data_IF_766383156003
#
_entry.id   IF_766383156003
#
_cell.length_a   1.000
_cell.length_b   1.000
_cell.length_c   1.000
_cell.angle_alpha   90.00
_cell.angle_beta   90.00
_cell.angle_gamma   90.00
#
_symmetry.space_group_name_H-M   'P 1'
#
loop_
_entity.id
_entity.type
_entity.pdbx_description
1 polymer ?
#
# COMPACT_ATOMS: atom_id res chain seq x y z
N UNK A 1 20.40 -19.64 7.52
CA UNK A 1 21.20 -18.98 7.39
C UNK A 1 21.01 -17.56 8.17
N UNK A 2 22.03 -16.45 8.82
CA UNK A 2 21.90 -15.72 9.14
C UNK A 2 21.79 -14.39 8.70
N UNK A 3 20.42 -13.86 9.17
CA UNK A 3 20.06 -12.79 8.31
C UNK A 3 19.76 -11.40 9.42
N UNK A 4 20.47 -10.12 8.65
CA UNK A 4 19.83 -9.23 9.78
C UNK A 4 18.77 -8.53 8.87
N UNK A 5 17.56 -7.55 9.55
CA UNK A 5 16.69 -6.56 8.57
C UNK A 5 16.69 -5.52 9.43
N UNK A 6 17.43 -4.29 8.89
CA UNK A 6 17.28 -3.27 9.07
C UNK A 6 16.12 -2.08 9.10
N UNK A 7 15.43 -1.62 9.86
CA UNK A 7 13.86 -1.30 9.58
C UNK A 7 12.83 -2.40 10.04
N UNK A 8 12.12 -2.07 11.02
CA UNK A 8 10.94 -2.87 11.60
C UNK A 8 9.76 -2.13 11.23
N UNK A 9 9.44 -1.48 9.74
CA UNK A 9 8.43 -0.90 9.15
C UNK A 9 7.89 -2.37 8.88
N UNK A 10 6.65 -1.86 7.77
CA UNK A 10 5.69 -3.04 7.15
C UNK A 10 6.38 -3.96 6.61
N UNK A 11 7.49 -3.24 5.38
CA UNK A 11 8.06 -4.16 4.76
C UNK A 11 9.07 -5.27 5.54
N UNK A 12 9.91 -3.93 6.43
CA UNK A 12 11.01 -4.92 6.74
C UNK A 12 10.60 -6.03 8.16
N UNK A 13 9.35 -5.71 9.08
CA UNK A 13 9.07 -6.78 9.84
C UNK A 13 8.33 -7.66 9.23
N UNK A 14 7.79 -7.65 8.24
CA UNK A 14 6.86 -8.74 7.29
C UNK A 14 8.15 -9.50 6.88
N UNK A 15 9.39 -9.11 5.96
CA UNK A 15 10.36 -9.91 5.62
C UNK A 15 11.01 -10.55 6.66
N UNK A 16 11.57 -9.90 7.57
CA UNK A 16 11.78 -10.79 8.59
C UNK A 16 11.26 -11.78 9.38
N UNK A 17 10.00 -11.76 9.94
CA UNK A 17 8.92 -12.98 10.00
C UNK A 17 8.91 -14.09 8.84
N UNK A 18 8.56 -13.90 7.89
CA UNK A 18 8.22 -14.88 6.71
C UNK A 18 9.79 -15.52 6.48
N UNK A 19 11.11 -14.59 6.36
CA UNK A 19 12.52 -15.29 6.35
C UNK A 19 12.48 -16.22 7.67
N UNK A 20 12.55 -15.83 9.00
CA UNK A 20 12.37 -16.67 10.10
C UNK A 20 11.81 -17.95 9.69
N UNK A 21 10.45 -17.88 9.13
CA UNK A 21 9.44 -18.93 8.86
C UNK A 21 9.92 -20.23 8.59
N UNK A 22 11.43 -19.96 7.21
CA UNK A 22 11.71 -20.39 6.29
C UNK A 22 12.88 -21.45 7.33
N UNK A 23 12.84 -21.43 7.84
CA UNK A 23 14.13 -21.78 9.29
C UNK A 23 15.82 -20.93 9.45
N UNK A 24 15.12 -19.52 8.90
CA UNK A 24 16.64 -18.58 9.32
C UNK A 24 16.70 -18.25 10.38
N UNK A 25 17.58 -17.81 10.64
CA UNK A 25 17.81 -17.08 11.97
C UNK A 25 17.98 -15.46 11.98
N UNK A 26 17.46 -15.04 12.06
CA UNK A 26 16.63 -13.50 12.09
C UNK A 26 16.98 -12.61 12.61
N UNK A 27 17.38 -11.39 12.47
CA UNK A 27 17.62 -10.75 13.98
C UNK A 27 17.46 -9.12 12.96
N UNK A 28 16.20 -8.84 13.88
CA UNK A 28 15.42 -7.34 13.11
C UNK A 28 15.90 -6.16 14.22
N UNK A 29 16.29 -4.95 13.66
CA UNK A 29 16.91 -3.92 14.12
C UNK A 29 16.20 -3.07 13.84
N UNK A 30 15.75 -1.67 15.07
CA UNK A 30 15.20 -0.89 14.87
C UNK A 30 15.62 0.34 15.65
N UNK A 31 15.73 1.67 15.18
CA UNK A 31 16.23 2.83 16.10
C UNK A 31 15.03 2.80 17.23
N UNK A 32 14.00 2.43 17.45
CA UNK A 32 12.76 2.79 18.04
C UNK A 32 12.59 1.39 19.19
N UNK A 33 13.21 2.35 20.09
CA UNK A 33 13.25 1.43 21.03
C UNK A 33 11.93 1.07 22.08
N UNK A 34 10.85 1.49 21.70
CA UNK A 34 9.25 0.93 21.95
C UNK A 34 8.77 0.06 21.37
N UNK A 35 9.24 0.39 19.89
CA UNK A 35 8.89 -0.79 18.94
C UNK A 35 9.54 -2.19 19.00
N UNK A 36 11.24 -1.98 19.37
CA UNK A 36 11.41 -3.23 20.07
C UNK A 36 10.97 -3.84 21.13
N UNK A 37 10.66 -2.94 22.22
CA UNK A 37 10.10 -3.57 23.24
C UNK A 37 8.62 -4.58 23.42
N UNK A 38 7.82 -4.01 22.44
CA UNK A 38 6.22 -4.10 21.81
C UNK A 38 6.97 -5.33 21.10
N UNK A 39 7.61 -5.71 19.98
CA UNK A 39 8.05 -7.10 19.47
C UNK A 39 8.87 -7.72 20.32
N UNK A 40 9.37 -7.50 21.36
CA UNK A 40 9.99 -8.28 22.53
C UNK A 40 8.76 -9.34 23.18
N UNK A 41 7.91 -8.63 23.56
CA UNK A 41 7.14 -8.98 24.05
C UNK A 41 6.00 -9.57 23.15
N UNK A 42 6.27 -10.06 21.94
CA UNK A 42 5.73 -10.94 21.01
C UNK A 42 4.64 -10.48 20.84
N UNK A 43 4.28 -8.93 20.92
CA UNK A 43 2.90 -8.47 20.26
C UNK A 43 4.21 -7.71 18.36
N UNK A 44 2.62 -7.68 17.73
CA UNK A 44 3.41 -6.75 16.47
C UNK A 44 2.88 -5.61 16.31
N UNK A 45 3.59 -4.74 15.92
CA UNK A 45 3.28 -3.65 16.27
C UNK A 45 2.66 -2.68 14.66
N UNK A 46 2.15 -3.65 14.21
CA UNK A 46 1.08 -3.10 12.70
C UNK A 46 0.22 -3.95 12.47
N UNK A 47 -0.66 -3.64 11.98
CA UNK A 47 -1.80 -4.85 11.39
C UNK A 47 -1.79 -5.34 10.17
N UNK A 48 -1.50 -6.92 9.56
CA UNK A 48 -1.13 -7.58 8.96
C UNK A 48 -2.06 -8.79 9.12
N UNK A 49 -2.91 -9.39 8.61
CA UNK A 49 -3.65 -10.52 8.50
C UNK A 49 -2.27 -11.99 8.71
N UNK A 50 -2.60 -12.37 8.97
CA UNK A 50 -1.73 -13.75 9.80
C UNK A 50 0.10 -13.31 9.73
N UNK A 51 0.20 -12.61 9.96
CA UNK A 51 1.57 -12.69 10.80
C UNK A 51 1.57 -12.88 11.97
N UNK A 52 0.67 -11.93 12.96
CA UNK A 52 0.56 -12.26 14.33
C UNK A 52 1.04 -14.12 14.46
N UNK A 53 0.75 -15.24 14.01
CA UNK A 53 0.60 -16.16 14.31
C UNK A 53 2.09 -16.62 13.80
N UNK A 54 2.78 -16.41 12.92
CA UNK A 54 4.19 -16.35 12.06
C UNK A 54 4.87 -15.81 13.18
N UNK A 55 4.71 -14.60 13.41
CA UNK A 55 5.24 -13.76 14.23
C UNK A 55 6.16 -14.90 15.51
N UNK A 56 4.85 -14.82 16.50
CA UNK A 56 4.96 -15.61 17.56
C UNK A 56 5.35 -16.99 17.72
N UNK A 57 5.04 -17.65 16.50
CA UNK A 57 6.18 -19.25 16.49
C UNK A 57 7.58 -18.82 15.93
N UNK A 58 8.18 -18.19 15.33
CA UNK A 58 9.60 -17.73 15.09
C UNK A 58 10.33 -17.03 16.10
N UNK A 59 9.82 -16.25 17.48
CA UNK A 59 9.56 -15.72 18.40
C UNK A 59 10.16 -16.85 19.27
N UNK A 60 9.22 -18.01 19.37
CA UNK A 60 9.42 -19.00 20.38
C UNK A 60 10.14 -19.99 20.17
N UNK A 61 10.17 -20.09 18.57
CA UNK A 61 11.43 -21.36 18.04
C UNK A 61 12.58 -20.40 18.14
N UNK A 62 12.93 -19.16 18.75
CA UNK A 62 13.85 -18.96 18.89
C UNK A 62 14.83 -18.18 17.72
N UNK A 63 14.13 -18.40 16.06
CA UNK A 63 14.44 -17.97 15.09
C UNK A 63 13.97 -16.13 14.45
N UNK A 64 13.51 -16.03 15.49
CA UNK A 64 13.07 -14.36 15.39
C UNK A 64 13.18 -13.50 16.58
N UNK A 65 14.47 -12.22 16.20
CA UNK A 65 14.76 -12.01 17.49
C UNK A 65 15.16 -10.46 17.04
N UNK A 66 14.71 -9.43 17.93
CA UNK A 66 14.97 -7.95 18.01
C UNK A 66 15.78 -7.42 18.83
N UNK A 67 16.19 -6.19 18.17
CA UNK A 67 17.64 -5.42 19.03
C UNK A 67 17.29 -3.70 18.26
N UNK A 68 17.97 -2.58 19.16
CA UNK A 68 17.94 -1.45 18.54
C UNK A 68 19.75 -1.19 17.38
N UNK A 69 20.55 -2.06 18.37
CA UNK A 69 22.00 -2.14 18.04
C UNK A 69 22.30 -2.45 16.99
N UNK A 70 22.80 -1.78 15.71
CA UNK A 70 23.20 -1.92 14.72
C UNK A 70 24.40 -3.12 14.78
N UNK A 71 25.11 -2.52 15.55
CA UNK A 71 26.28 -3.49 15.51
C UNK A 71 26.08 -4.78 16.23
N UNK A 72 25.40 -5.06 16.32
CA UNK A 72 24.86 -6.53 16.82
C UNK A 72 24.27 -7.13 15.66
N UNK A 73 23.45 -6.43 14.74
CA UNK A 73 22.96 -6.96 13.67
C UNK A 73 24.17 -7.21 12.37
N UNK A 74 25.27 -6.52 12.29
CA UNK A 74 26.18 -6.72 11.01
C UNK A 74 27.34 -7.75 11.89
N UNK A 75 26.95 -7.96 13.40
CA UNK A 75 27.89 -9.53 13.64
C UNK A 75 27.15 -10.50 13.72
N UNK A 76 25.33 -10.29 13.59
CA UNK A 76 24.65 -11.98 13.56
C UNK A 76 24.77 -11.96 11.71
N UNK A 77 24.11 -10.99 10.79
CA UNK A 77 23.66 -11.58 9.67
C UNK A 77 24.76 -11.44 8.81
N UNK A 78 25.06 -12.65 7.80
CA UNK A 78 25.75 -12.36 6.48
C UNK A 78 24.86 -11.46 5.26
N UNK A 79 23.88 -11.55 5.49
CA UNK A 79 22.91 -10.80 4.64
C UNK A 79 22.24 -9.45 5.48
N UNK A 80 22.51 -7.80 5.25
CA UNK A 80 21.67 -7.39 5.62
C UNK A 80 20.64 -6.84 4.92
N UNK A 81 19.44 -7.19 4.97
CA UNK A 81 18.55 -6.09 4.34
C UNK A 81 17.85 -5.01 4.71
N UNK A 82 17.65 -3.76 4.15
CA UNK A 82 17.58 -2.20 4.38
C UNK A 82 16.03 -2.21 4.16
N UNK A 83 15.43 -2.05 4.55
CA UNK A 83 14.19 -1.90 5.15
C UNK A 83 13.56 -0.64 5.03
N UNK A 84 13.85 0.13 5.03
CA UNK A 84 13.95 1.34 5.52
C UNK A 84 12.90 2.97 5.06
N UNK A 85 12.65 3.45 5.61
CA UNK A 85 11.50 4.40 5.58
C UNK A 85 11.78 5.45 3.75
N UNK A 86 11.51 5.72 2.84
CA UNK A 86 12.26 6.50 2.14
C UNK A 86 10.52 7.28 1.59
N UNK A 87 10.58 8.12 2.49
CA UNK A 87 9.07 9.04 2.35
C UNK A 87 9.51 9.92 0.99
N UNK A 88 7.83 10.66 0.40
CA UNK A 88 8.10 11.61 -0.03
C UNK A 88 9.12 12.89 0.22
N UNK A 89 9.85 13.43 -0.63
CA UNK A 89 10.24 15.01 -0.34
C UNK A 89 8.96 15.96 -0.85
N UNK A 90 9.50 17.37 -0.60
CA UNK A 90 8.86 18.38 -0.72
C UNK A 90 8.79 18.82 -2.32
N UNK A 91 9.61 18.34 -2.83
CA UNK A 91 9.99 18.26 -4.11
C UNK A 91 9.46 17.00 -5.49
N UNK A 92 8.28 16.27 -4.66
CA UNK A 92 8.33 14.45 -4.85
C UNK A 92 9.26 13.56 -5.46
N UNK A 93 10.23 13.75 -4.89
CA UNK A 93 11.89 12.69 -4.73
C UNK A 93 11.73 11.59 -3.72
N UNK A 94 11.83 10.39 -3.36
CA UNK A 94 12.02 10.20 -2.46
C UNK A 94 13.13 10.17 -1.66
N UNK A 95 12.98 10.23 -0.10
CA UNK A 95 14.10 10.79 0.70
C UNK A 95 14.85 10.20 0.67
N UNK A 96 16.48 9.42 0.87
CA UNK A 96 17.23 8.33 1.34
C UNK A 96 17.97 8.81 2.45
N UNK A 97 17.63 9.84 2.75
CA UNK A 97 18.98 9.96 4.21
C UNK A 97 19.25 8.78 5.17
N UNK A 98 17.95 8.46 5.17
CA UNK A 98 17.69 7.07 6.29
C UNK A 98 18.55 5.51 5.92
N UNK A 99 18.31 6.11 4.39
CA UNK A 99 19.11 4.19 3.19
C UNK A 99 20.70 4.68 3.44
N UNK A 100 20.84 5.81 3.02
CA UNK A 100 22.51 6.66 3.03
C UNK A 100 23.15 5.92 4.71
N UNK A 101 22.11 7.47 5.60
CA UNK A 101 22.55 7.11 6.88
C UNK A 101 22.74 6.05 7.47
N UNK A 102 22.46 4.77 7.19
CA UNK A 102 22.59 3.61 7.81
C UNK A 102 23.99 3.01 6.90
N UNK A 103 24.08 3.15 5.40
CA UNK A 103 24.68 2.85 4.75
C UNK A 103 26.62 3.12 5.13
N UNK A 104 26.39 4.62 5.84
CA UNK A 104 27.57 4.71 6.22
C UNK A 104 27.82 4.31 7.94
N UNK A 105 26.71 4.46 8.31
CA UNK A 105 27.31 2.98 9.85
C UNK A 105 27.41 2.07 9.43
N UNK A 106 27.02 1.25 8.15
CA UNK A 106 27.95 0.17 8.16
C UNK A 106 29.06 -0.08 7.34
N UNK A 107 29.35 1.02 7.10
CA UNK A 107 30.94 1.05 6.60
C UNK A 107 31.47 1.65 7.61
N UNK A 108 31.44 2.18 8.66
CA UNK A 108 32.48 2.44 9.68
C UNK A 108 32.41 1.24 11.16
N UNK A 109 31.65 0.27 10.36
CA UNK A 109 31.28 -1.03 11.72
C UNK A 109 31.23 -2.12 10.99
N UNK A 110 31.66 -2.58 9.79
CA UNK A 110 31.45 -3.64 8.90
C UNK A 110 32.58 -4.61 9.49
N UNK A 111 33.18 -5.15 9.30
CA UNK A 111 34.31 -5.97 9.96
C UNK A 111 34.77 -7.31 8.94
N UNK A 112 33.65 -7.75 8.31
CA UNK A 112 33.85 -9.13 7.13
C UNK A 112 32.88 -8.50 5.85
N UNK A 113 32.74 -9.76 5.49
CA UNK A 113 31.95 -9.62 4.14
C UNK A 113 30.70 -9.73 4.62
N UNK A 114 29.52 -9.12 3.79
CA UNK A 114 28.45 -8.91 3.50
C UNK A 114 28.02 -8.46 2.28
N UNK A 115 26.69 -9.10 2.15
CA UNK A 115 25.91 -8.71 1.23
C UNK A 115 24.51 -7.75 1.89
N UNK A 116 24.88 -6.28 1.50
CA UNK A 116 23.85 -5.05 1.52
C UNK A 116 22.72 -5.24 0.56
N UNK A 117 21.68 -5.51 1.15
CA UNK A 117 20.11 -5.69 0.12
C UNK A 117 19.30 -4.72 0.53
N UNK A 118 19.06 -3.63 -0.56
CA UNK A 118 18.66 -2.80 -0.54
C UNK A 118 16.82 -3.37 -0.96
N UNK A 119 15.55 -3.53 -0.10
CA UNK A 119 14.53 -3.73 -0.19
C UNK A 119 13.37 -3.02 0.01
N UNK A 120 14.18 -1.65 0.37
CA UNK A 120 12.93 -0.78 0.20
C UNK A 120 12.86 -0.16 -1.38
N UNK A 121 11.80 0.43 -1.33
CA UNK A 121 11.47 1.28 -3.01
C UNK A 121 12.13 2.41 -3.26
N UNK A 122 13.46 2.19 -3.41
CA UNK A 122 14.48 3.19 -3.97
C UNK A 122 14.38 3.92 -5.23
N UNK A 123 14.83 5.35 -5.58
CA UNK A 123 14.84 5.50 -7.00
C UNK A 123 16.05 4.90 -7.68
N UNK A 124 16.50 4.85 -8.69
CA UNK A 124 17.84 4.33 -10.03
C UNK A 124 18.81 5.00 -9.30
N UNK A 125 19.61 3.80 -9.19
CA UNK A 125 21.04 4.56 -8.69
C UNK A 125 21.29 4.49 -7.43
N UNK A 126 20.80 4.26 -6.24
CA UNK A 126 20.19 4.33 -5.38
C UNK A 126 21.25 2.80 -4.64
N UNK A 127 21.58 1.61 -5.31
CA UNK A 127 22.38 0.75 -5.40
C UNK A 127 23.93 1.72 -5.40
N UNK A 128 24.23 2.35 -6.05
CA UNK A 128 25.30 3.02 -6.74
C UNK A 128 25.35 3.85 -5.06
N UNK A 129 24.74 4.65 -4.72
CA UNK A 129 24.59 5.46 -3.60
C UNK A 129 25.27 4.74 -2.69
N UNK A 130 24.66 3.98 -1.84
CA UNK A 130 24.05 2.70 -0.70
C UNK A 130 25.95 2.46 -1.12
N UNK A 131 26.21 1.64 -1.62
CA UNK A 131 28.05 1.37 -2.51
C UNK A 131 28.68 2.18 -1.94
N UNK A 132 28.88 3.32 -2.64
CA UNK A 132 29.53 4.79 -2.27
C UNK A 132 29.67 5.13 -0.80
N UNK A 133 28.22 5.16 -0.29
CA UNK A 133 28.56 5.55 1.47
C UNK A 133 28.91 4.63 1.83
N UNK A 134 28.97 3.60 1.90
CA UNK A 134 29.86 2.14 2.74
C UNK A 134 31.51 2.18 2.82
N UNK A 135 31.74 2.26 1.33
CA UNK A 135 33.32 2.31 0.49
C UNK A 135 34.26 3.62 1.44
N UNK A 136 33.17 4.59 1.81
CA UNK A 136 33.79 5.82 2.54
C UNK A 136 34.81 5.55 3.40
N UNK A 137 34.19 4.60 4.13
CA UNK A 137 34.44 4.23 5.41
C UNK A 137 35.13 2.86 5.48
N UNK A 138 35.30 1.87 4.58
CA UNK A 138 35.84 0.75 5.18
C UNK A 138 36.92 0.27 3.42
N UNK A 139 37.77 -0.66 3.77
CA UNK A 139 38.23 -1.22 2.57
C UNK A 139 37.86 -2.72 3.10
N UNK A 140 36.94 -3.51 3.70
CA UNK A 140 36.34 -4.85 3.50
C UNK A 140 35.30 -5.37 2.57
N UNK A 141 35.37 -5.92 1.89
CA UNK A 141 34.95 -6.49 0.38
C UNK A 141 33.46 -6.51 1.19
N UNK A 142 32.59 -6.10 0.62
CA UNK A 142 31.05 -6.39 0.14
C UNK A 142 30.55 -5.98 -1.05
N UNK A 143 29.31 -6.50 -1.01
CA UNK A 143 28.36 -6.80 -1.80
C UNK A 143 27.04 -5.72 -1.93
N UNK A 144 26.60 -5.36 -3.32
CA UNK A 144 25.21 -4.27 -2.81
C UNK A 144 23.81 -5.10 -3.59
N UNK A 145 22.81 -5.21 -3.42
CA UNK A 145 21.81 -5.73 -4.40
C UNK A 145 20.40 -5.44 -3.96
N UNK A 146 19.75 -4.99 -4.88
CA UNK A 146 18.58 -4.22 -5.12
C UNK A 146 17.94 -5.49 -5.32
N UNK A 147 16.77 -5.63 -4.12
CA UNK A 147 15.42 -6.59 -4.71
C UNK A 147 14.45 -6.05 -3.78
N UNK A 148 13.63 -5.36 -4.83
CA UNK A 148 12.68 -4.55 -4.42
C UNK A 148 11.56 -5.85 -3.85
N UNK A 149 10.41 -5.69 -2.95
CA UNK A 149 9.69 -6.20 -3.04
C UNK A 149 8.01 -5.81 -3.67
N UNK A 150 7.22 -6.81 -3.43
CA UNK A 150 6.27 -6.91 -4.50
C UNK A 150 4.73 -6.92 -3.34
N UNK A 151 4.67 -6.72 -2.38
CA UNK A 151 4.34 -6.78 -0.91
C UNK A 151 2.79 -5.94 -0.83
N UNK A 152 2.09 -6.47 -0.96
CA UNK A 152 0.72 -5.41 -0.85
C UNK A 152 -0.18 -5.78 0.28
N UNK A 153 -0.35 -5.08 1.01
CA UNK A 153 -0.54 -4.85 2.37
C UNK A 153 -2.37 -5.32 2.70
N UNK A 154 -2.06 -5.97 4.14
CA UNK A 154 -3.44 -7.07 4.01
C UNK A 154 -3.24 -8.51 3.13
N UNK A 155 -2.06 -8.57 2.37
CA UNK A 155 -1.90 -9.91 1.81
C UNK A 155 -0.37 -10.22 1.97
N UNK A 156 0.45 -9.08 2.34
CA UNK A 156 2.25 -9.05 2.85
C UNK A 156 2.82 -10.85 2.53
N UNK A 157 1.75 -11.31 4.06
CA UNK A 157 2.51 -12.47 4.43
C UNK A 157 2.39 -13.87 3.41
N UNK A 158 1.15 -13.30 2.69
CA UNK A 158 1.04 -14.33 1.54
C UNK A 158 1.96 -14.38 0.10
N UNK A 159 2.13 -13.06 -0.13
CA UNK A 159 3.01 -12.68 -1.06
C UNK A 159 4.29 -12.41 -0.91
N UNK A 160 4.70 -13.09 0.11
CA UNK A 160 6.32 -13.35 0.43
C UNK A 160 6.47 -14.63 0.32
N UNK A 161 5.22 -15.37 0.95
CA UNK A 161 5.87 -16.74 1.24
C UNK A 161 5.37 -17.54 -0.37
N UNK A 162 4.35 -16.94 -1.03
CA UNK A 162 3.99 -17.73 -2.10
C UNK A 162 4.21 -16.19 -3.33
N UNK A 163 5.38 -15.57 -3.63
CA UNK A 163 5.57 -14.71 -4.53
C UNK A 163 5.41 -15.06 -6.02
N UNK A 164 4.60 -14.33 -6.48
CA UNK A 164 4.44 -14.34 -8.46
C UNK A 164 5.50 -14.68 -8.81
N UNK A 165 6.60 -13.69 -8.53
CA UNK A 165 8.50 -13.81 -9.31
C UNK A 165 9.19 -12.90 -8.00
N UNK A 166 10.29 -13.23 -7.86
CA UNK A 166 11.47 -12.83 -7.20
C UNK A 166 12.63 -11.90 -7.87
N UNK A 167 12.78 -10.66 -7.84
CA UNK A 167 13.70 -9.74 -8.82
C UNK A 167 15.16 -9.36 -7.69
N UNK A 168 16.08 -10.02 -8.47
CA UNK A 168 17.43 -9.53 -7.99
C UNK A 168 18.77 -8.81 -8.65
N UNK A 169 18.95 -7.61 -8.46
CA UNK A 169 19.76 -6.71 -9.25
C UNK A 169 20.72 -7.23 -8.58
N UNK A 170 21.80 -7.18 -9.16
CA UNK A 170 22.85 -7.70 -8.78
C UNK A 170 24.71 -8.15 -9.83
N UNK A 171 25.04 -7.51 -9.75
CA UNK A 171 26.53 -7.40 -10.38
C UNK A 171 27.24 -8.29 -10.20
N UNK A 172 27.53 -9.22 -8.85
CA UNK A 172 27.69 -10.16 -8.30
C UNK A 172 27.14 -11.29 -8.37
N UNK A 173 28.76 -12.41 -9.52
CA UNK A 173 27.80 -13.68 -8.92
C UNK A 173 27.52 -14.26 -7.45
N UNK A 174 28.51 -13.96 -6.82
CA UNK A 174 28.72 -14.58 -5.16
C UNK A 174 27.09 -14.16 -4.51
N UNK A 175 27.12 -12.96 -4.43
CA UNK A 175 25.76 -12.42 -3.93
C UNK A 175 24.43 -12.89 -4.73
N UNK A 176 24.24 -13.22 -5.99
CA UNK A 176 23.48 -13.61 -6.50
C UNK A 176 22.80 -15.00 -6.45
N UNK A 177 24.40 -16.00 -5.95
CA UNK A 177 23.74 -16.96 -5.75
C UNK A 177 23.15 -17.20 -4.07
N UNK A 178 23.67 -16.57 -3.27
CA UNK A 178 23.42 -16.66 -2.14
C UNK A 178 22.23 -16.14 -2.23
N UNK A 179 21.43 -14.99 -2.48
CA UNK A 179 20.13 -14.66 -2.39
C UNK A 179 19.56 -15.65 -3.49
N UNK A 180 19.44 -16.00 -4.83
CA UNK A 180 18.89 -17.57 -4.80
C UNK A 180 18.72 -18.73 -4.00
N UNK A 181 19.74 -18.74 -2.98
CA UNK A 181 19.99 -20.35 -2.30
C UNK A 181 18.42 -19.42 -1.25
N UNK A 182 18.89 -18.57 -0.49
CA UNK A 182 17.80 -17.27 0.21
C UNK A 182 16.32 -18.02 -0.28
N UNK A 183 15.95 -17.36 -1.59
CA UNK A 183 14.13 -17.08 -2.04
C UNK A 183 14.36 -18.98 -2.61
N UNK A 184 14.83 -19.98 -3.02
CA UNK A 184 14.54 -21.35 -3.36
C UNK A 184 13.34 -21.49 -2.60
N UNK A 185 13.17 -21.63 -1.31
CA UNK A 185 11.81 -22.21 -0.49
C UNK A 185 10.81 -21.57 -0.86
N UNK A 186 10.69 -20.42 -1.70
CA UNK A 186 9.11 -19.37 -1.98
C UNK A 186 8.70 -19.47 -3.16
N UNK A 187 9.52 -20.59 -4.14
CA UNK A 187 9.39 -20.33 -5.36
C UNK A 187 9.22 -22.29 -5.97
N UNK A 188 8.88 -23.01 -4.91
CA UNK A 188 8.70 -24.19 -5.19
C UNK A 188 7.92 -24.49 -6.04
N UNK A 189 6.87 -23.38 -6.59
CA UNK A 189 5.63 -23.48 -7.32
C UNK A 189 6.25 -23.45 -8.51
N UNK A 190 7.58 -23.06 -8.98
CA UNK A 190 7.33 -22.49 -10.42
C UNK A 190 8.01 -21.32 -10.91
N UNK A 191 7.51 -20.29 -9.66
CA UNK A 191 7.95 -19.03 -10.15
C UNK A 191 9.29 -18.61 -10.45
N UNK A 192 9.38 -17.65 -10.87
CA UNK A 192 10.80 -17.21 -11.55
C UNK A 192 11.41 -16.65 -10.48
N UNK A 193 12.28 -17.03 -10.60
CA UNK A 193 13.98 -15.65 -9.68
C UNK A 193 14.44 -15.13 -10.64
N UNK A 194 14.22 -14.02 -11.00
CA UNK A 194 14.42 -12.96 -12.23
C UNK A 194 15.83 -12.20 -12.20
N UNK A 195 16.96 -12.49 -12.10
CA UNK A 195 18.20 -11.78 -12.77
C UNK A 195 18.56 -10.55 -13.55
N UNK A 196 19.06 -9.71 -12.97
CA UNK A 196 19.12 -8.57 -13.81
C UNK A 196 20.38 -7.34 -13.00
N UNK A 197 20.73 -6.56 -13.68
CA UNK A 197 21.14 -5.22 -13.43
C UNK A 197 20.64 -4.46 -12.24
N UNK A 198 20.93 -4.00 -10.97
CA UNK A 198 20.43 -3.41 -10.05
C UNK A 198 19.84 -1.98 -10.39
N UNK A 199 20.01 -1.18 -11.62
CA UNK A 199 19.39 -0.26 -11.77
C UNK A 199 17.86 -0.87 -12.59
N UNK A 200 18.21 -1.55 -13.21
CA UNK A 200 16.89 -2.49 -13.96
C UNK A 200 16.09 -2.83 -12.93
N UNK A 201 16.63 -3.49 -12.00
CA UNK A 201 15.97 -3.77 -10.49
C UNK A 201 15.06 -2.62 -9.98
N UNK A 202 15.72 -1.71 -9.92
CA UNK A 202 15.46 -0.55 -8.92
C UNK A 202 13.82 0.33 -9.80
N UNK A 203 14.32 -0.31 -11.45
CA UNK A 203 13.22 0.67 -12.14
C UNK A 203 12.17 0.06 -12.09
N UNK A 204 12.15 -1.23 -12.33
CA UNK A 204 11.29 -2.56 -12.41
C UNK A 204 10.03 -2.30 -11.26
N UNK A 205 10.90 -2.01 -10.13
CA UNK A 205 9.61 -1.55 -9.20
C UNK A 205 8.68 -0.42 -9.26
N UNK A 206 8.99 0.43 -9.70
CA UNK A 206 8.65 2.11 -10.27
C UNK A 206 7.71 1.96 -11.10
N UNK A 207 8.43 0.95 -12.09
CA UNK A 207 7.75 0.80 -13.76
C UNK A 207 6.43 -0.45 -12.91
N UNK A 208 6.50 -1.34 -12.61
CA UNK A 208 5.43 -2.24 -12.35
C UNK A 208 4.35 -1.15 -11.24
N UNK A 209 4.61 -0.26 -10.27
CA UNK A 209 3.50 0.28 -9.56
C UNK A 209 2.63 1.61 -10.33
N UNK A 210 3.67 1.94 -11.68
CA UNK A 210 3.35 2.99 -11.99
C UNK A 210 2.00 2.37 -13.23
N UNK A 211 2.47 1.24 -14.02
CA UNK A 211 1.54 0.42 -14.57
C UNK A 211 0.29 -0.14 -13.65
N UNK A 212 0.23 -0.60 -12.91
CA UNK A 212 -1.34 -0.78 -12.15
C UNK A 212 -1.85 0.48 -11.82
N UNK A 213 -1.31 1.66 -11.51
CA UNK A 213 -1.93 2.80 -11.38
C UNK A 213 -2.62 3.96 -12.42
N UNK A 214 -1.62 2.65 -13.79
CA UNK A 214 -2.65 3.35 -14.86
C UNK A 214 -3.47 2.75 -15.25
N UNK A 215 -3.40 1.36 -14.87
CA UNK A 215 -4.67 0.69 -15.61
C UNK A 215 -5.88 0.92 -14.78
N UNK A 216 -6.06 1.61 -13.58
CA UNK A 216 -7.00 1.99 -12.14
C UNK A 216 -7.45 3.59 -13.38
N UNK A 217 -6.32 3.98 -13.17
CA UNK A 217 -6.66 5.36 -13.81
C UNK A 217 -7.33 5.40 -15.28
N UNK A 218 -7.00 4.98 -16.50
CA UNK A 218 -7.56 4.48 -17.73
C UNK A 218 -8.78 3.55 -17.46
N UNK A 219 -9.52 2.91 -16.50
CA UNK A 219 -10.88 2.66 -16.20
C UNK A 219 -11.74 3.40 -15.53
N UNK A 220 -11.36 4.46 -14.43
CA UNK A 220 -12.03 5.46 -14.04
C UNK A 220 -12.53 6.50 -15.29
N UNK A 221 -10.98 6.58 -15.95
CA UNK A 221 -11.88 7.51 -17.30
C UNK A 221 -12.86 7.04 -17.90
N UNK A 222 -12.67 5.55 -18.27
CA UNK A 222 -13.57 4.91 -19.60
C UNK A 222 -14.99 4.95 -18.27
N UNK A 223 -14.94 4.86 -17.03
CA UNK A 223 -16.06 4.73 -16.18
C UNK A 223 -16.80 6.20 -16.33
N UNK A 224 -15.94 7.54 -16.43
CA UNK A 224 -15.99 8.57 -16.33
C UNK A 224 -16.84 9.00 -17.88
N UNK A 225 -16.24 8.56 -19.23
CA UNK A 225 -17.03 8.97 -20.30
C UNK A 225 -18.21 7.60 -20.60
N UNK A 226 -18.25 6.39 -19.53
CA UNK A 226 -19.24 5.71 -19.92
C UNK A 226 -20.83 6.52 -19.90
N UNK A 227 -20.96 7.15 -18.69
CA UNK A 227 -21.69 7.68 -17.88
C UNK A 227 -22.37 9.68 -18.80
N UNK A 228 -21.39 9.67 -19.86
CA UNK A 228 -21.93 10.43 -20.90
C UNK A 228 -22.33 10.06 -22.19
N UNK A 229 -22.46 9.00 -22.52
CA UNK A 229 -22.53 8.06 -23.34
C UNK A 229 -23.51 7.14 -23.14
N UNK A 230 -23.74 6.79 -21.60
CA UNK A 230 -24.86 5.67 -21.81
C UNK A 230 -24.72 4.49 -21.76
N UNK A 231 -23.26 4.41 -21.69
CA UNK A 231 -22.76 2.87 -21.73
C UNK A 231 -22.38 2.49 -20.10
N UNK A 232 -22.11 1.06 -19.70
CA UNK A 232 -22.33 0.63 -18.15
C UNK A 232 -20.70 -0.13 -18.36
N UNK A 233 -19.90 0.30 -17.50
CA UNK A 233 -18.16 0.29 -17.51
C UNK A 233 -18.05 -0.80 -16.83
N UNK A 234 -19.18 -2.03 -16.23
CA UNK A 234 -18.76 -3.12 -15.45
C UNK A 234 -18.84 -4.20 -17.25
N UNK A 235 -19.94 -3.79 -17.96
CA UNK A 235 -20.24 -4.59 -19.17
C UNK A 235 -18.68 -4.28 -19.68
N UNK A 236 -18.06 -3.13 -19.88
CA UNK A 236 -17.01 -2.77 -21.04
C UNK A 236 -15.84 -3.54 -20.13
N UNK A 237 -15.64 -3.37 -18.57
CA UNK A 237 -14.81 -3.94 -18.15
C UNK A 237 -14.26 -5.52 -18.34
N UNK A 238 -15.48 -6.28 -18.02
CA UNK A 238 -15.59 -7.85 -18.70
C UNK A 238 -15.27 -7.97 -20.09
N UNK A 239 -15.70 -7.33 -20.85
CA UNK A 239 -15.38 -7.40 -22.37
C UNK A 239 -14.07 -6.97 -22.73
N UNK A 240 -13.57 -5.68 -22.12
CA UNK A 240 -12.16 -6.00 -22.47
C UNK A 240 -11.06 -6.46 -21.46
N UNK A 241 -11.06 -7.08 -20.38
CA UNK A 241 -10.50 -7.94 -19.29
C UNK A 241 -10.63 -9.28 -19.60
N UNK A 242 -11.38 -9.62 -20.83
CA UNK A 242 -11.20 -11.17 -20.93
C UNK A 242 -10.54 -11.44 -22.57
N UNK A 243 -9.90 -10.57 -22.49
CA UNK A 243 -8.43 -10.64 -23.78
C UNK A 243 -7.31 -10.49 -22.59
N UNK A 244 -6.47 -11.74 -23.11
CA UNK A 244 -5.34 -12.61 -22.07
C UNK A 244 -4.31 -11.35 -22.27
N UNK A 245 -4.11 -10.65 -23.57
CA UNK A 245 -3.10 -9.64 -23.58
C UNK A 245 -3.48 -8.34 -22.45
N UNK A 246 -4.35 -8.12 -21.94
CA UNK A 246 -4.92 -7.15 -20.93
C UNK A 246 -5.31 -7.31 -19.57
N UNK A 247 -5.89 -8.81 -19.82
CA UNK A 247 -6.03 -9.59 -18.38
C UNK A 247 -7.27 -8.77 -17.71
N UNK A 248 -7.85 -9.25 -16.16
CA UNK A 248 -9.15 -8.94 -15.45
C UNK A 248 -8.57 -7.87 -14.22
N UNK A 249 -7.33 -8.04 -13.77
CA UNK A 249 -6.76 -7.65 -12.35
C UNK A 249 -6.50 -5.59 -12.67
N UNK A 250 -7.35 -5.31 -11.77
CA UNK A 250 -6.93 -3.62 -12.03
C UNK A 250 -7.44 -2.80 -12.92
N UNK A 251 -9.02 -3.63 -13.66
CA UNK A 251 -9.96 -2.98 -14.20
C UNK A 251 -11.08 -2.27 -13.62
N UNK A 252 -11.05 -2.50 -11.68
CA UNK A 252 -12.45 -2.23 -11.54
C UNK A 252 -11.96 -0.39 -11.46
N UNK A 253 -12.80 0.03 -11.82
CA UNK A 253 -13.34 1.70 -11.86
C UNK A 253 -13.63 2.12 -10.02
N UNK A 254 -13.36 3.52 -9.69
CA UNK A 254 -13.59 3.59 -8.49
C UNK A 254 -13.39 5.35 -8.20
N UNK A 255 -13.40 5.47 -7.07
CA UNK A 255 -12.98 7.23 -6.67
C UNK A 255 -11.35 7.07 -6.42
N UNK A 256 -10.80 6.78 -7.60
CA UNK A 256 -9.16 7.13 -7.45
C UNK A 256 -8.51 5.73 -6.31
N UNK A 257 -7.11 5.68 -6.64
CA UNK A 257 -6.35 4.97 -5.68
C UNK A 257 -5.94 6.09 -4.22
N UNK A 258 -5.07 5.32 -3.88
CA UNK A 258 -4.63 5.71 -2.55
C UNK A 258 -3.71 4.87 -2.05
N UNK A 259 -2.86 5.08 -0.85
CA UNK A 259 -2.05 4.57 0.33
C UNK A 259 -0.77 4.71 0.16
N UNK A 260 0.22 4.12 0.32
CA UNK A 260 1.56 4.48 0.81
C UNK A 260 2.40 4.23 -0.45
N UNK A 261 2.06 3.21 -1.23
CA UNK A 261 3.21 3.21 -2.71
C UNK A 261 2.79 4.01 -3.34
N UNK A 262 1.57 3.77 -4.01
CA UNK A 262 0.98 3.96 -5.57
C UNK A 262 1.74 5.87 -6.09
N UNK A 263 1.05 6.35 -5.05
CA UNK A 263 1.09 8.13 -4.77
C UNK A 263 2.49 8.25 -5.14
N UNK A 264 3.57 7.88 -3.99
CA UNK A 264 4.61 8.02 -4.29
C UNK A 264 5.49 8.00 -4.98
N UNK A 265 5.15 6.49 -5.37
CA UNK A 265 6.07 5.83 -6.42
C UNK A 265 6.08 6.24 -7.38
N UNK A 266 4.58 6.92 -7.89
CA UNK A 266 4.31 7.67 -9.51
C UNK A 266 5.01 8.79 -9.59
N UNK A 267 4.78 9.58 -8.71
CA UNK A 267 5.49 11.06 -8.38
C UNK A 267 7.04 11.17 -7.95
N UNK A 268 7.59 9.80 -7.37
CA UNK A 268 9.05 9.66 -7.48
C UNK A 268 9.60 9.49 -8.57
N UNK A 269 8.97 8.61 -9.33
CA UNK A 269 9.23 8.10 -10.91
C UNK A 269 9.12 9.46 -12.10
N UNK A 270 8.40 10.11 -11.97
CA UNK A 270 7.70 10.66 -12.70
C UNK A 270 9.41 12.11 -12.00
N UNK A 271 9.57 12.26 -10.84
CA UNK A 271 10.73 13.42 -10.65
C UNK A 271 11.45 12.71 -11.21
N UNK A 272 12.17 11.58 -10.70
CA UNK A 272 13.37 10.95 -11.50
C UNK A 272 13.48 10.97 -12.87
N UNK A 273 12.38 11.21 -13.66
CA UNK A 273 12.23 11.60 -15.03
C UNK A 273 12.64 13.01 -15.08
N UNK A 274 12.02 13.53 -15.01
CA UNK A 274 12.27 15.32 -14.74
C UNK A 274 14.01 15.66 -14.68
N UNK A 275 14.45 14.98 -13.61
CA UNK A 275 16.09 14.91 -12.72
C UNK A 275 16.98 14.22 -14.52
N UNK A 276 15.90 13.19 -14.99
CA UNK A 276 17.08 12.78 -16.11
C UNK A 276 16.76 13.63 -17.45
N UNK A 277 16.05 14.80 -17.62
CA UNK A 277 15.59 15.15 -18.80
C UNK A 277 14.63 14.46 -19.68
N UNK A 278 13.50 13.28 -19.34
CA UNK A 278 12.86 12.64 -20.10
C UNK A 278 11.26 13.10 -19.52
N UNK A 279 10.43 13.37 -19.89
CA UNK A 279 9.12 13.32 -19.42
C UNK A 279 8.07 12.65 -19.52
N UNK A 280 7.79 12.41 -18.36
CA UNK A 280 6.97 11.17 -18.64
C UNK A 280 5.41 11.69 -19.22
N UNK A 281 4.67 12.10 -20.19
CA UNK A 281 3.09 11.98 -20.68
C UNK A 281 2.24 11.02 -19.80
N UNK A 282 2.47 9.62 -19.56
CA UNK A 282 1.61 9.19 -19.17
C UNK A 282 1.56 9.42 -17.84
N UNK A 283 2.17 9.36 -17.01
CA UNK A 283 2.69 9.40 -15.42
C UNK A 283 1.36 10.70 -15.23
N UNK A 284 2.41 12.69 -16.14
CA UNK A 284 1.56 13.31 -16.19
C UNK A 284 -0.12 12.94 -15.32
N UNK A 285 -0.83 12.30 -17.01
CA UNK A 285 -1.82 12.16 -16.95
C UNK A 285 -2.51 11.37 -15.62
N UNK A 286 -1.78 10.26 -15.80
CA UNK A 286 -2.38 9.13 -14.07
C UNK A 286 -2.63 10.19 -13.03
N UNK A 287 -1.42 11.01 -12.90
CA UNK A 287 -1.40 11.75 -11.90
C UNK A 287 -2.80 12.99 -11.70
N UNK A 288 -3.06 13.76 -12.58
CA UNK A 288 -4.08 14.61 -12.67
C UNK A 288 -5.18 14.02 -12.48
N UNK A 289 -5.63 12.95 -13.74
CA UNK A 289 -6.92 12.21 -13.08
C UNK A 289 -7.11 11.40 -12.05
N UNK A 290 -5.99 10.76 -11.42
CA UNK A 290 -6.31 10.75 -9.68
C UNK A 290 -6.41 11.59 -9.25
N UNK A 291 -6.17 12.86 -9.25
CA UNK A 291 -6.40 13.70 -8.33
C UNK A 291 -7.86 14.14 -8.41
N UNK A 292 -8.45 14.14 -9.46
CA UNK A 292 -9.84 14.39 -10.04
C UNK A 292 -10.78 13.54 -9.47
N UNK A 293 -10.48 12.33 -9.77
CA UNK A 293 -10.98 10.97 -9.61
C UNK A 293 -11.66 11.11 -8.07
N UNK A 294 -10.31 11.19 -7.03
CA UNK A 294 -10.82 10.91 -5.31
C UNK A 294 -12.49 12.07 -5.12
N UNK A 295 -12.75 12.76 -5.97
CA UNK A 295 -13.78 13.86 -5.53
C UNK A 295 -14.73 13.41 -6.39
N UNK A 296 -14.69 12.37 -7.26
CA UNK A 296 -16.02 12.43 -8.65
C UNK A 296 -17.51 12.39 -7.78
N UNK A 297 -17.43 11.75 -6.62
CA UNK A 297 -18.64 11.63 -6.01
C UNK A 297 -19.34 13.04 -5.42
N UNK A 298 -18.31 13.98 -5.10
CA UNK A 298 -19.28 15.35 -4.28
C UNK A 298 -19.83 15.80 -5.37
N UNK A 299 -19.26 16.27 -6.93
CA UNK A 299 -20.92 16.66 -7.86
C UNK A 299 -22.07 15.55 -7.93
N UNK A 300 -21.49 14.89 -7.77
CA UNK A 300 -23.03 14.09 -7.83
C UNK A 300 -24.21 13.97 -6.54
N UNK A 301 -23.51 14.10 -4.99
CA UNK A 301 -24.05 14.55 -3.88
C UNK A 301 -24.31 15.96 -4.10
N UNK A 302 -23.63 16.91 -4.29
CA UNK A 302 -24.28 18.42 -4.53
C UNK A 302 -25.51 18.61 -5.42
N UNK A 303 -25.61 17.49 -6.73
CA UNK A 303 -26.75 17.53 -7.45
C UNK A 303 -28.01 17.12 -6.72
N UNK A 304 -27.79 15.97 -5.74
CA UNK A 304 -28.44 15.15 -5.48
C UNK A 304 -29.49 16.12 -4.14
N UNK A 305 -28.40 16.94 -3.60
CA UNK A 305 -29.25 17.63 -2.78
C UNK A 305 -29.19 18.60 -3.18
N UNK A 306 -29.30 19.08 -4.24
CA UNK A 306 -29.52 20.39 -4.94
C UNK A 306 -28.75 21.52 -4.42
N UNK A 307 -27.31 21.25 -4.20
CA UNK A 307 -26.61 22.20 -2.99
C UNK A 307 -26.89 23.10 -1.88
N UNK A 308 -27.93 22.04 -1.50
CA UNK A 308 -28.34 22.24 0.45
C UNK A 308 -27.94 21.22 1.18
N UNK A 309 -26.09 21.11 1.28
CA UNK A 309 -25.28 20.03 1.66
C UNK A 309 -25.93 20.84 3.25
N UNK A 310 -25.53 21.79 4.01
CA UNK A 310 -25.84 22.13 5.07
C UNK A 310 -26.23 21.46 6.35
N UNK A 311 -25.88 20.95 7.56
CA UNK A 311 -26.83 20.21 8.32
C UNK A 311 -26.98 18.85 7.61
N UNK A 312 -26.92 18.59 6.70
CA UNK A 312 -27.09 16.65 5.82
C UNK A 312 -26.53 15.81 6.92
N UNK A 313 -26.96 15.01 7.48
CA UNK A 313 -26.35 13.75 8.04
C UNK A 313 -25.90 12.65 6.82
N UNK A 314 -24.53 12.52 6.59
CA UNK A 314 -24.02 11.50 5.92
C UNK A 314 -23.04 10.26 6.68
N UNK A 315 -23.21 9.08 6.34
CA UNK A 315 -22.96 7.95 6.56
C UNK A 315 -21.64 7.64 5.85
N UNK A 316 -20.70 7.19 6.57
CA UNK A 316 -19.38 6.80 5.36
C UNK A 316 -18.81 5.51 6.21
N UNK A 317 -19.04 4.38 5.21
CA UNK A 317 -18.62 3.47 5.22
C UNK A 317 -17.10 2.94 4.82
N UNK A 318 -16.17 2.60 5.01
CA UNK A 318 -14.75 2.31 4.71
C UNK A 318 -13.71 4.16 4.87
N UNK A 319 -12.62 3.83 5.28
CA UNK A 319 -11.40 4.87 5.85
C UNK A 319 -10.79 4.82 5.11
N UNK A 320 -10.20 3.45 5.36
CA UNK A 320 -8.98 2.98 4.75
C UNK A 320 -8.85 2.77 3.06
N UNK A 321 -7.53 3.26 2.43
CA UNK A 321 -7.60 3.43 0.80
C UNK A 321 -8.16 1.95 0.23
N UNK A 322 -8.26 1.06 0.58
CA UNK A 322 -8.60 0.15 0.46
C UNK A 322 -8.76 -1.55 1.67
N UNK A 323 -9.33 -2.59 0.98
CA UNK A 323 -9.85 -3.13 2.76
C UNK A 323 -8.39 -3.94 3.19
N UNK A 324 -8.48 -4.74 3.98
CA UNK A 324 -7.73 -5.87 4.98
C UNK A 324 -6.60 -4.72 5.32
N UNK A 325 -6.58 -3.74 5.90
CA UNK A 325 -5.62 -2.58 6.05
C UNK A 325 -6.08 -1.21 6.50
N UNK A 326 -5.17 -0.57 7.59
CA UNK A 326 -5.68 0.46 8.30
C UNK A 326 -4.98 1.31 7.89
N UNK A 327 -4.28 1.91 6.77
CA UNK A 327 -3.46 2.71 6.34
C UNK A 327 -4.42 3.72 5.33
N UNK A 328 -4.26 4.90 5.88
CA UNK A 328 -5.26 6.02 5.21
C UNK A 328 -4.59 6.96 4.53
N UNK A 329 -3.09 6.69 4.20
CA UNK A 329 -2.42 8.36 3.51
C UNK A 329 -2.85 7.93 1.96
N UNK A 330 -3.30 8.89 1.87
CA UNK A 330 -3.83 9.56 0.32
C UNK A 330 -5.15 8.63 0.32
N UNK A 331 -5.87 8.40 1.38
CA UNK A 331 -7.20 8.18 0.88
C UNK A 331 -8.11 8.54 0.68
N UNK A 332 -9.13 8.45 -0.43
CA UNK A 332 -9.92 9.49 -1.29
C UNK A 332 -10.99 8.93 -0.48
N UNK A 333 -11.57 8.75 0.84
CA UNK A 333 -12.87 8.56 2.12
C UNK A 333 -11.71 10.34 2.86
N UNK A 334 -11.09 10.96 3.11
CA UNK A 334 -10.61 11.43 3.82
C UNK A 334 -10.75 12.26 2.89
N UNK A 335 -10.62 12.92 1.67
CA UNK A 335 -10.94 14.22 0.90
C UNK A 335 -12.14 14.50 0.77
N UNK A 336 -12.84 13.13 0.12
CA UNK A 336 -14.48 13.03 0.41
C UNK A 336 -15.21 13.96 1.76
N UNK A 337 -13.96 13.18 2.60
CA UNK A 337 -15.03 13.65 4.09
C UNK A 337 -14.52 15.15 4.21
N UNK A 338 -13.33 15.83 4.06
CA UNK A 338 -13.02 17.09 4.44
C UNK A 338 -14.19 17.86 3.50
N UNK A 339 -14.31 17.59 2.20
CA UNK A 339 -14.50 17.99 1.29
C UNK A 339 -15.98 18.32 2.09
N UNK A 340 -16.96 17.15 2.72
CA UNK A 340 -18.06 17.59 2.76
C UNK A 340 -17.97 18.47 4.16
N UNK A 341 -17.43 18.42 4.96
CA UNK A 341 -17.24 18.69 6.38
C UNK A 341 -16.61 20.57 5.86
N UNK A 342 -16.40 21.01 4.49
CA UNK A 342 -16.43 22.46 4.26
C UNK A 342 -17.72 22.80 4.23
N UNK A 343 -18.78 21.97 3.56
CA UNK A 343 -20.12 22.14 3.27
C UNK A 343 -21.17 22.39 4.40
N UNK A 344 -19.72 22.14 5.88
CA UNK A 344 -20.85 21.99 6.73
C UNK A 344 -21.77 20.91 6.90
N UNK A 345 -21.64 19.29 6.55
CA UNK A 345 -22.26 18.25 6.56
C UNK A 345 -22.07 17.57 8.20
N UNK A 346 -22.80 17.18 8.74
CA UNK A 346 -22.48 16.12 10.00
C UNK A 346 -22.44 15.11 9.21
N UNK A 347 -20.87 14.38 9.94
CA UNK A 347 -20.42 12.81 9.25
C UNK A 347 -20.33 11.78 10.37
N UNK A 348 -21.06 10.41 9.99
CA UNK A 348 -20.94 9.62 11.17
C UNK A 348 -19.69 8.58 9.96
N UNK A 349 -18.86 8.21 10.64
CA UNK A 349 -18.22 6.72 9.74
C UNK A 349 -18.20 5.66 10.88
N UNK A 350 -17.56 4.63 10.02
CA UNK A 350 -16.91 3.11 10.35
C UNK A 350 -16.50 2.72 9.23
N UNK A 351 -15.38 1.90 10.00
CA UNK A 351 -13.98 1.37 9.36
C UNK A 351 -13.88 0.39 10.22
N UNK A 352 -13.63 -1.18 9.71
CA UNK A 352 -13.07 -2.34 10.43
C UNK A 352 -11.45 -1.71 11.25
N UNK A 353 -10.88 -1.11 10.57
CA UNK A 353 -9.73 -1.41 11.50
C UNK A 353 -8.73 0.40 10.98
N UNK A 354 -9.13 1.28 10.28
CA UNK A 354 -8.86 2.36 9.97
C UNK A 354 -9.18 3.45 11.01
N UNK A 355 -10.41 3.05 12.08
CA UNK A 355 -10.86 4.11 13.17
C UNK A 355 -10.01 4.93 14.01
N UNK A 356 -9.04 4.41 14.77
CA UNK A 356 -7.82 4.95 15.33
C UNK A 356 -6.88 5.79 14.77
N UNK A 357 -6.79 5.32 13.48
CA UNK A 357 -5.87 6.67 12.53
C UNK A 357 -6.62 7.59 12.37
N UNK A 358 -7.83 7.18 11.65
CA UNK A 358 -8.48 8.67 11.47
C UNK A 358 -8.88 9.62 12.79
N UNK A 359 -9.30 8.86 13.72
CA UNK A 359 -9.67 9.45 15.04
C UNK A 359 -8.34 10.55 15.29
N UNK A 360 -7.04 10.18 15.21
CA UNK A 360 -5.94 10.75 15.19
C UNK A 360 -5.74 11.77 14.51
N UNK A 361 -6.42 12.12 13.55
CA UNK A 361 -6.27 13.01 12.61
C UNK A 361 -7.59 14.12 12.35
N UNK A 362 -8.55 13.33 12.34
CA UNK A 362 -9.81 14.11 12.41
C UNK A 362 -10.58 15.21 13.86
N UNK A 363 -10.43 14.17 14.95
CA UNK A 363 -10.81 14.13 16.12
C UNK A 363 -12.74 14.21 16.02
N UNK A 364 -12.58 15.13 17.16
CA UNK A 364 -14.17 15.68 17.32
C UNK A 364 -15.00 16.39 15.63
N UNK A 365 -13.97 16.37 14.63
CA UNK A 365 -15.05 16.56 13.59
C UNK A 365 -16.18 15.96 12.95
N UNK A 366 -16.30 14.62 13.36
CA UNK A 366 -16.89 13.58 12.63
C UNK A 366 -17.07 12.26 13.96
N UNK A 367 -18.46 12.05 13.31
CA UNK A 367 -18.87 10.92 14.62
C UNK A 367 -18.00 9.69 14.22
N UNK A 368 -17.30 8.52 15.67
CA UNK A 368 -17.20 7.58 15.06
C UNK A 368 -18.09 6.42 15.88
N UNK A 369 -18.66 5.47 14.76
CA UNK A 369 -19.64 4.89 14.94
C UNK A 369 -19.46 3.32 15.29
N UNK A 370 -20.01 2.72 16.17
CA UNK A 370 -19.16 1.12 16.64
C UNK A 370 -19.58 -0.05 15.95
N UNK A 371 -20.39 0.43 14.87
CA UNK A 371 -21.14 -0.40 13.88
C UNK A 371 -21.23 0.29 12.34
N UNK A 372 -21.16 -0.40 11.31
CA UNK A 372 -21.53 0.06 9.83
C UNK A 372 -22.96 0.67 10.34
N UNK A 373 -23.77 -0.43 10.60
CA UNK A 373 -25.57 0.53 11.18
C UNK A 373 -25.36 1.39 12.24
N UNK A 374 -25.02 1.57 12.58
CA UNK A 374 -24.94 3.14 13.89
C UNK A 374 -24.55 4.39 12.94
N UNK A 375 -23.75 4.08 11.85
CA UNK A 375 -23.68 5.26 11.39
C UNK A 375 -24.78 6.04 10.74
N UNK A 376 -25.68 4.69 10.28
CA UNK A 376 -26.92 5.33 9.17
C UNK A 376 -28.14 5.67 10.05
N UNK A 377 -28.27 6.24 11.46
CA UNK A 377 -29.44 6.67 12.25
C UNK A 377 -29.77 7.88 11.66
N UNK A 378 -30.80 7.97 11.18
CA UNK A 378 -31.49 9.08 10.60
C UNK A 378 -30.45 10.07 9.44
N UNK A 379 -29.29 9.29 8.80
CA UNK A 379 -28.67 9.50 7.74
C UNK A 379 -29.69 10.00 6.34
N UNK A 380 -28.77 11.05 5.83
CA UNK A 380 -29.53 11.60 4.52
C UNK A 380 -28.91 10.79 3.11
N UNK A 381 -28.11 9.94 3.93
CA UNK A 381 -27.06 9.37 2.59
C UNK A 381 -26.27 8.52 3.20
N UNK A 382 -25.72 7.20 2.34
CA UNK A 382 -24.50 6.87 2.89
C UNK A 382 -23.64 6.77 1.37
N UNK A 383 -22.20 7.12 1.83
CA UNK A 383 -21.27 7.20 1.03
C UNK A 383 -20.44 5.36 1.27
N UNK A 384 -20.22 4.95 0.24
CA UNK A 384 -19.33 3.90 0.16
C UNK A 384 -17.59 4.11 -0.37
N UNK A 385 -16.93 4.42 0.37
CA UNK A 385 -15.65 4.61 0.13
C UNK A 385 -14.33 3.15 -0.17
N UNK A 386 -14.73 2.18 0.87
CA UNK A 386 -14.11 0.88 0.40
C UNK A 386 -14.64 -0.22 0.74
N UNK A 387 -14.12 -1.11 -0.13
CA UNK A 387 -14.98 -2.70 -0.32
C UNK A 387 -14.90 -3.29 0.59
N UNK A 388 -14.91 -3.02 1.67
CA UNK A 388 -14.83 -4.48 2.58
C UNK A 388 -15.60 -5.51 2.75
N UNK A 389 -15.17 -6.69 2.91
CA UNK A 389 -16.32 -7.74 2.88
C UNK A 389 -17.42 -7.55 3.58
N UNK A 390 -17.73 -7.10 4.94
CA UNK A 390 -18.45 -6.64 5.95
C UNK A 390 -20.03 -5.57 5.39
N UNK A 391 -19.17 -4.68 3.87
CA UNK A 391 -20.45 -3.70 3.18
C UNK A 391 -21.02 -4.96 1.92
N UNK A 392 -20.61 -5.81 1.83
CA UNK A 392 -21.17 -6.25 0.63
C UNK A 392 -22.39 -6.93 0.77
N UNK A 393 -22.75 -7.45 1.56
CA UNK A 393 -23.62 -8.18 1.61
C UNK A 393 -24.64 -7.52 3.19
N UNK A 394 -25.14 -5.97 3.25
CA UNK A 394 -25.66 -5.78 4.45
C UNK A 394 -27.07 -5.80 4.70
N UNK A 395 -27.81 -5.87 5.69
CA UNK A 395 -28.92 -6.02 5.80
C UNK A 395 -29.70 -4.85 4.92
N UNK A 396 -30.00 -4.72 3.95
CA UNK A 396 -30.62 -3.75 3.23
C UNK A 396 -32.43 -3.61 4.14
N UNK A 397 -32.89 -4.02 4.64
CA UNK A 397 -34.10 -3.72 5.41
C UNK A 397 -33.57 -3.22 6.87
N UNK A 398 -32.54 -3.04 7.38
CA UNK A 398 -32.62 -2.36 8.60
C UNK A 398 -31.55 -1.38 8.36
N UNK A 399 -31.26 -1.11 6.77
CA UNK A 399 -30.03 0.24 6.09
C UNK A 399 -31.59 1.10 5.79
N UNK A 400 -32.37 0.93 5.37
CA UNK A 400 -33.72 1.21 5.10
C UNK A 400 -34.81 1.76 6.43
N UNK A 401 -34.43 1.09 7.16
CA UNK A 401 -35.34 1.57 8.85
C UNK A 401 -34.58 2.65 9.17
N UNK A 402 -33.29 2.60 9.28
CA UNK A 402 -31.97 3.78 9.88
C UNK A 402 -32.22 4.91 9.51
N UNK A 403 -32.18 4.54 8.07
CA UNK A 403 -31.87 5.85 7.35
C UNK A 403 -33.03 6.68 6.83
N UNK A 404 -32.89 8.05 6.99
CA UNK A 404 -34.27 9.19 6.75
C UNK A 404 -34.25 9.32 5.13
N UNK A 405 -33.04 9.06 4.57
CA UNK A 405 -33.29 8.76 2.80
C UNK A 405 -32.53 7.43 2.31
N UNK A 406 -33.17 6.63 1.29
CA UNK A 406 -32.87 5.69 0.96
C UNK A 406 -31.67 5.68 -0.02
N UNK A 407 -30.79 6.29 -0.24
CA UNK A 407 -29.31 7.00 -0.76
C UNK A 407 -28.54 6.43 -0.99
N UNK A 408 -27.44 5.93 -1.62
CA UNK A 408 -26.26 5.28 -1.88
C UNK A 408 -25.56 5.56 -2.90
N UNK A 409 -24.59 6.43 -2.14
CA UNK A 409 -23.53 6.93 -3.45
C UNK A 409 -22.13 5.73 -3.03
N UNK A 410 -22.38 4.94 -3.98
CA UNK A 410 -20.88 3.86 -4.13
C UNK A 410 -19.77 4.38 -4.74
N UNK A 411 -19.12 4.36 -4.20
CA UNK A 411 -17.29 4.85 -4.96
C UNK A 411 -16.57 3.87 -5.35
N UNK A 412 -17.56 2.63 -4.93
CA UNK A 412 -16.62 1.11 -5.09
C UNK A 412 -17.55 0.16 -6.12
N UNK A 413 -19.11 0.57 -6.48
CA UNK A 413 -19.50 -0.23 -7.35
C UNK A 413 -20.14 -1.70 -6.84
N UNK A 414 -19.86 -1.88 -5.49
CA UNK A 414 -20.01 -2.98 -4.87
C UNK A 414 -21.54 -3.91 -5.18
N UNK A 415 -22.52 -3.02 -5.05
CA UNK A 415 -24.01 -3.58 -6.31
C UNK A 415 -24.30 -4.12 -7.24
N UNK A 416 -25.46 -4.17 -7.42
CA UNK A 416 -26.00 -4.27 -8.84
C UNK A 416 -26.86 -3.14 -8.70
N UNK A 417 -27.14 -2.06 -9.72
CA UNK A 417 -27.78 -0.76 -9.94
C UNK A 417 -29.30 -1.39 -9.93
N UNK A 418 -29.81 -2.60 -10.59
CA UNK A 418 -31.43 -2.74 -10.96
C UNK A 418 -31.87 -3.63 -9.33
N UNK A 419 -30.81 -4.31 -8.71
CA UNK A 419 -31.13 -4.87 -7.41
C UNK A 419 -31.53 -3.77 -6.39
N UNK A 420 -30.51 -3.00 -6.59
CA UNK A 420 -30.97 -1.85 -5.45
C UNK A 420 -32.07 -0.69 -5.93
N UNK A 421 -32.08 -0.23 -6.64
CA UNK A 421 -33.36 -0.26 -7.70
C UNK A 421 -34.93 -0.62 -6.90
N UNK A 422 -34.53 -2.22 -7.58
CA UNK A 422 -36.15 -2.77 -7.20
C UNK A 422 -35.76 -3.07 -5.75
N UNK A 423 -35.37 -3.10 -4.57
CA UNK A 423 -34.95 -2.68 -3.38
C UNK A 423 -35.46 -1.41 -2.92
N UNK A 424 -35.86 -0.32 -3.73
CA UNK A 424 -36.27 1.35 -3.47
C UNK A 424 -35.42 1.99 -2.71
N UNK A 425 -33.97 1.54 -3.21
CA UNK A 425 -32.41 2.76 -3.02
C UNK A 425 -32.70 3.79 -4.04
N UNK A 426 -32.46 4.97 -4.37
CA UNK A 426 -31.56 5.62 -5.25
C UNK A 426 -29.95 5.16 -5.06
N UNK A 427 -29.83 4.57 -5.77
CA UNK A 427 -28.17 4.62 -6.09
C UNK A 427 -27.46 4.64 -7.33
N UNK A 428 -26.38 5.47 -6.45
CA UNK A 428 -25.03 6.48 -7.63
C UNK A 428 -24.00 5.58 -7.30
N UNK A 429 -23.25 4.98 -8.71
CA UNK A 429 -22.24 4.48 -8.38
C UNK A 429 -21.27 5.32 -9.65
N UNK A 430 -20.37 4.45 -10.01
CA UNK A 430 -19.18 5.07 -11.19
C UNK A 430 -19.58 4.38 -12.35
N UNK A 431 -19.61 5.31 -13.54
CA UNK A 431 -19.83 4.25 -14.90
C UNK A 431 -20.51 3.94 -15.23
N UNK A 432 -21.84 4.26 -14.73
CA UNK A 432 -23.12 3.59 -14.74
C UNK A 432 -24.26 4.13 -13.78
#
# INVERSE_FOLDING_TARGET
>A
MNITVVGTGYVGLVTGTCLAETGNDVLCIDIDESKIEIMKSGQVPIYEPHLDLLFQRNIKAGRLNFSTQLQEGLNHGEIIFLALPTPEDEDGSADLKYVIGVAEEIGKRISDYKIIVDKSTVPVGTSEKVRDAISKHTNIDFDVVSNPEFLREGFAVDDFLKPERIIIGSSSDKATEQMKRLYKPYVRSGNPIIVMDEKSAELTKYAANAFLATKITFMNEIANFCEKVGADVDKVRIGIGTDSRIGKRFLFPGIGYGGSCFPKDIKALHKSGKDSNYDFKILDAVLDVNAKQKLVLIPKIRDHFKNDLKGKNIAVWGLAFKPETDDIREAPSLEIINTLLEYNCNISVYDPEAMPNVERKLGDKIEFSKSMYDTLDKADALIICTEWSIFRTPDFNKVKELMRSHTIFDGRNLYDVDDLQKEGFKYISIGR
#
